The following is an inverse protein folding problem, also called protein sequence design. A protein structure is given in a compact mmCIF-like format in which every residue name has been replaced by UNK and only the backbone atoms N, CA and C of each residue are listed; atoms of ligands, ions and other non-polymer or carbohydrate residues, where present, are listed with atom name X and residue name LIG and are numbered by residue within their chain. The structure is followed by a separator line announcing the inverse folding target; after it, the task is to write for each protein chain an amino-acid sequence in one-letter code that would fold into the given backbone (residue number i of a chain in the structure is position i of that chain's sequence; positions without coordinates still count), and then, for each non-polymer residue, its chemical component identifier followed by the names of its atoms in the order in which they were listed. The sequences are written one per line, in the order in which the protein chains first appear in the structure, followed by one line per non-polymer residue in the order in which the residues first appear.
data_IF_662021349830
#
_entry.id   IF_662021349830
#
_cell.length_a   1.000
_cell.length_b   1.000
_cell.length_c   1.000
_cell.angle_alpha   90.00
_cell.angle_beta   90.00
_cell.angle_gamma   90.00
#
_symmetry.space_group_name_H-M   'P 1'
#
loop_
_entity.id
_entity.type
_entity.pdbx_description
1 polymer ?
#
# COMPACT_ATOMS: atom_id res chain seq x y z
N UNK A 1 -7.17 22.16 11.42
CA UNK A 1 -8.24 21.88 10.35
C UNK A 1 -9.00 22.87 10.77
N UNK A 2 -9.26 23.50 9.34
CA UNK A 2 -10.35 24.16 9.34
C UNK A 2 -11.27 23.81 8.70
N UNK A 3 -12.62 23.29 9.96
CA UNK A 3 -13.73 22.43 9.88
C UNK A 3 -15.05 23.23 8.38
N UNK A 4 -14.57 23.74 7.94
CA UNK A 4 -14.95 24.03 6.46
C UNK A 4 -15.80 22.97 5.52
N UNK A 5 -16.84 22.88 5.94
CA UNK A 5 -17.63 21.79 5.28
C UNK A 5 -17.64 21.70 3.88
N UNK A 6 -17.44 20.76 2.90
CA UNK A 6 -17.57 21.21 1.57
C UNK A 6 -18.28 20.29 0.53
N UNK A 7 -19.10 20.30 0.17
CA UNK A 7 -19.99 19.92 -1.02
C UNK A 7 -19.19 18.87 -2.26
N UNK A 8 -19.03 17.80 -1.76
CA UNK A 8 -18.57 16.83 -3.03
C UNK A 8 -19.28 15.85 -4.07
N UNK A 9 -20.43 16.36 -3.76
CA UNK A 9 -21.67 15.46 -4.69
C UNK A 9 -21.67 15.23 -6.43
N UNK A 10 -20.63 16.76 -7.14
CA UNK A 10 -19.80 16.54 -8.20
C UNK A 10 -18.75 15.87 -8.48
N UNK A 11 -18.15 15.83 -7.22
CA UNK A 11 -16.63 15.14 -7.45
C UNK A 11 -16.86 13.64 -7.04
N UNK A 12 -18.23 13.28 -6.95
CA UNK A 12 -17.97 11.68 -6.85
C UNK A 12 -18.60 10.80 -8.25
N UNK A 13 -17.67 9.94 -8.47
CA UNK A 13 -17.69 9.62 -9.99
C UNK A 13 -18.39 8.32 -9.82
N UNK A 14 -18.93 7.60 -9.00
CA UNK A 14 -20.36 7.02 -9.31
C UNK A 14 -21.06 6.55 -8.49
N UNK A 15 -22.22 5.66 -7.97
CA UNK A 15 -23.03 5.59 -6.71
C UNK A 15 -22.03 4.39 -6.28
N UNK A 16 -22.54 4.48 -4.74
CA UNK A 16 -21.53 3.32 -4.12
C UNK A 16 -22.86 2.28 -3.28
N UNK A 17 -22.87 1.01 -2.80
CA UNK A 17 -23.89 0.56 -1.71
C UNK A 17 -23.75 1.33 -0.76
N UNK A 18 -25.58 1.15 -0.35
CA UNK A 18 -26.12 1.84 0.60
C UNK A 18 -25.09 1.40 1.87
N UNK A 19 -24.47 2.45 3.09
CA UNK A 19 -23.82 2.04 4.29
C UNK A 19 -22.46 2.81 3.86
N UNK A 20 -22.28 2.49 2.60
CA UNK A 20 -21.05 3.05 2.22
C UNK A 20 -20.95 4.59 1.99
N UNK A 21 -19.51 5.00 2.20
CA UNK A 21 -19.60 6.31 2.64
C UNK A 21 -17.95 7.23 1.39
N UNK A 22 -18.55 8.20 1.01
CA UNK A 22 -17.19 8.77 0.43
C UNK A 22 -16.29 9.31 1.35
N UNK A 23 -14.95 9.18 1.48
CA UNK A 23 -14.11 10.07 2.08
C UNK A 23 -12.78 10.54 1.59
N UNK A 24 -11.91 11.28 1.40
CA UNK A 24 -10.76 11.74 1.17
C UNK A 24 -10.10 10.22 1.90
N UNK A 25 -8.87 10.53 0.83
CA UNK A 25 -7.26 8.96 1.97
C UNK A 25 -6.94 10.35 3.11
N UNK A 26 -6.84 11.58 3.00
CA UNK A 26 -6.14 11.96 3.99
C UNK A 26 -7.09 12.32 5.08
N UNK A 27 -8.45 12.35 4.68
CA UNK A 27 -9.35 12.04 6.28
C UNK A 27 -9.71 10.75 6.67
N UNK A 28 -9.10 9.50 6.10
CA UNK A 28 -9.22 8.04 6.78
C UNK A 28 -7.87 7.43 7.01
N UNK A 29 -6.99 8.29 6.81
CA UNK A 29 -5.14 7.92 6.89
C UNK A 29 -4.67 8.97 7.25
N UNK A 30 -3.57 8.38 8.09
CA UNK A 30 -2.53 9.73 8.32
C UNK A 30 -0.96 8.84 7.49
N UNK A 31 -0.69 9.82 6.61
CA UNK A 31 0.69 9.75 5.79
C UNK A 31 1.41 9.87 5.75
N UNK A 32 2.32 9.54 6.45
CA UNK A 32 3.85 9.82 7.35
C UNK A 32 5.26 9.39 6.72
N UNK A 33 5.62 9.83 5.72
CA UNK A 33 7.00 9.19 5.27
C UNK A 33 8.47 8.92 6.35
N UNK A 34 8.63 8.24 6.16
CA UNK A 34 9.87 7.40 6.99
C UNK A 34 11.07 8.12 7.55
N UNK A 35 12.00 8.31 7.70
CA UNK A 35 13.15 8.56 8.48
C UNK A 35 14.54 8.27 7.30
N UNK A 36 14.76 9.51 6.47
CA UNK A 36 16.19 9.55 5.73
C UNK A 36 17.26 8.32 6.67
N UNK A 37 18.18 7.47 5.61
CA UNK A 37 19.43 6.87 6.31
C UNK A 37 19.94 6.43 5.67
N UNK A 38 21.65 6.48 5.94
CA UNK A 38 22.22 6.36 4.45
C UNK A 38 22.56 4.58 4.43
N UNK A 39 22.98 4.12 3.14
CA UNK A 39 22.92 2.83 2.55
C UNK A 39 23.97 2.23 3.36
N UNK A 40 25.27 2.74 3.72
CA UNK A 40 26.47 2.13 4.66
C UNK A 40 25.30 1.86 6.04
N UNK A 41 24.56 1.68 6.26
CA UNK A 41 24.09 1.66 7.96
C UNK A 41 22.76 0.17 8.25
N UNK A 42 22.92 0.19 6.44
CA UNK A 42 21.73 -1.10 6.19
C UNK A 42 22.29 -2.05 5.80
N UNK A 43 22.84 -3.29 6.89
CA UNK A 43 22.82 -4.28 6.56
C UNK A 43 21.86 -5.65 5.70
N UNK A 44 22.91 -6.10 4.38
CA UNK A 44 22.24 -7.04 3.63
C UNK A 44 21.29 -8.12 4.25
N UNK A 45 21.69 -8.79 5.12
CA UNK A 45 21.58 -10.30 5.83
C UNK A 45 20.52 -9.67 6.96
N UNK A 46 19.39 -10.64 7.80
CA UNK A 46 19.11 -10.36 9.36
C UNK A 46 19.99 -11.17 10.02
N UNK A 47 19.47 -10.39 11.38
CA UNK A 47 20.48 -11.02 12.76
C UNK A 47 19.26 -11.42 14.05
N UNK A 48 19.81 -11.06 14.91
CA UNK A 48 18.48 -10.59 16.40
C UNK A 48 18.27 -9.66 16.55
N UNK A 49 19.54 -8.62 16.42
CA UNK A 49 19.73 -7.57 16.59
C UNK A 49 19.00 -6.34 15.64
N UNK A 50 18.84 -7.22 14.65
CA UNK A 50 18.21 -6.23 13.67
C UNK A 50 16.92 -5.92 13.33
N UNK A 51 16.32 -5.06 12.75
CA UNK A 51 15.04 -4.97 12.42
C UNK A 51 14.94 -4.74 10.74
N UNK A 52 13.67 -5.17 10.19
CA UNK A 52 13.66 -5.08 8.91
C UNK A 52 13.60 -3.18 8.20
N UNK A 53 14.06 -3.06 7.27
CA UNK A 53 14.21 -1.88 6.66
C UNK A 53 13.56 -1.65 5.67
N UNK A 54 12.42 -1.03 5.67
CA UNK A 54 11.46 -0.79 4.41
C UNK A 54 11.78 0.37 3.41
N UNK A 55 12.07 0.30 2.05
CA UNK A 55 12.13 1.21 1.64
C UNK A 55 11.06 1.30 0.72
N UNK A 56 11.45 2.20 -1.18
CA UNK A 56 10.13 2.07 -1.86
C UNK A 56 9.16 0.88 -2.53
N UNK A 57 10.03 -0.13 -2.03
CA UNK A 57 9.51 -1.28 -3.05
C UNK A 57 9.70 -2.59 -1.89
N UNK A 58 9.34 -2.33 -0.50
CA UNK A 58 9.21 -3.61 0.59
C UNK A 58 10.76 -3.65 1.48
N UNK A 59 11.23 -4.87 2.05
CA UNK A 59 12.42 -4.28 2.41
C UNK A 59 13.50 -4.51 1.80
N UNK A 60 14.09 -3.83 2.30
CA UNK A 60 15.81 -2.70 1.51
C UNK A 60 16.57 -3.75 1.98
N UNK A 61 16.65 -3.81 3.68
CA UNK A 61 17.98 -5.11 4.46
C UNK A 61 17.30 -4.67 6.10
N UNK A 62 18.21 -4.75 6.75
CA UNK A 62 18.34 -4.43 7.97
C UNK A 62 18.94 -3.75 8.87
N UNK A 63 18.38 -2.87 10.13
CA UNK A 63 18.91 -2.24 10.66
C UNK A 63 18.68 -2.24 12.36
N UNK A 64 19.84 -1.54 13.39
CA UNK A 64 19.78 -1.88 14.55
C UNK A 64 18.74 -1.07 15.35
N UNK A 65 18.34 -0.07 14.66
CA UNK A 65 17.17 0.81 14.86
C UNK A 65 15.39 0.62 14.36
N UNK A 66 14.64 1.03 14.82
CA UNK A 66 13.39 1.28 14.36
C UNK A 66 12.92 2.77 14.70
N UNK A 67 11.78 2.76 14.02
CA UNK A 67 11.09 3.94 13.94
C UNK A 67 9.45 3.58 14.09
N UNK A 68 8.80 2.56 13.82
CA UNK A 68 7.61 1.88 13.55
C UNK A 68 7.47 0.49 14.71
N UNK A 69 6.11 0.32 15.11
CA UNK A 69 5.96 -0.77 15.45
C UNK A 69 4.16 -1.09 15.53
N UNK A 70 4.13 -1.70 14.96
CA UNK A 70 2.66 -2.06 14.88
C UNK A 70 2.47 -2.95 13.70
N UNK A 71 1.11 -2.82 12.57
CA UNK A 71 0.90 -3.08 11.38
C UNK A 71 0.08 -2.18 10.40
N UNK A 72 1.22 -2.27 9.14
CA UNK A 72 1.12 -0.59 8.27
C UNK A 72 1.04 -0.70 7.04
N UNK A 73 0.18 -0.79 5.79
CA UNK A 73 0.34 -0.41 4.60
C UNK A 73 1.23 0.24 4.50
N UNK A 74 2.33 0.35 3.56
CA UNK A 74 3.61 0.78 3.11
C UNK A 74 3.62 1.30 1.67
N UNK A 75 3.77 2.52 1.11
CA UNK A 75 3.63 3.02 -0.01
C UNK A 75 5.03 3.60 -0.30
N UNK A 76 5.18 3.36 -1.51
CA UNK A 76 6.74 3.24 -2.12
C UNK A 76 6.47 4.91 -2.87
N UNK A 77 7.12 5.41 -2.71
CA UNK A 77 7.44 7.12 -2.72
C UNK A 77 8.16 7.56 -4.09
N UNK A 78 9.10 6.13 -4.93
CA UNK A 78 10.19 6.70 -5.21
C UNK A 78 10.33 5.69 -6.44
N UNK A 79 10.80 6.05 -7.83
CA UNK A 79 11.01 5.18 -8.46
C UNK A 79 10.12 4.34 -9.46
N UNK A 80 10.73 3.45 -10.60
CA UNK A 80 9.72 2.93 -11.34
C UNK A 80 8.16 2.41 -10.63
N UNK A 81 8.67 1.65 -9.13
CA UNK A 81 7.91 1.11 -8.78
C UNK A 81 6.70 1.79 -7.50
N UNK A 82 7.03 3.51 -7.65
CA UNK A 82 6.41 4.33 -6.76
C UNK A 82 4.78 4.19 -6.96
N UNK A 83 4.53 4.35 -5.69
CA UNK A 83 2.86 3.57 -5.59
C UNK A 83 2.66 2.31 -5.26
N UNK A 84 3.60 1.58 -5.20
CA UNK A 84 3.49 0.10 -4.68
C UNK A 84 2.93 0.01 -3.29
N UNK A 85 2.11 -1.00 -2.87
CA UNK A 85 2.09 -1.52 -1.96
C UNK A 85 2.51 -2.13 -1.16
N UNK A 86 3.33 -2.47 0.01
CA UNK A 86 3.57 -3.22 0.87
C UNK A 86 3.06 -3.20 2.30
N UNK A 87 3.02 -4.43 2.63
CA UNK A 87 2.58 -4.49 4.18
C UNK A 87 3.81 -5.01 5.79
N UNK A 88 3.66 -3.74 6.42
CA UNK A 88 5.01 -4.04 7.42
C UNK A 88 3.94 -4.67 8.70
N UNK A 89 4.90 -5.64 9.22
CA UNK A 89 4.00 -5.71 11.07
C UNK A 89 5.15 -5.80 11.71
N UNK A 90 4.93 -5.46 13.11
CA UNK A 90 5.44 -5.54 13.98
C UNK A 90 6.90 -4.48 13.96
N UNK A 91 8.01 -4.61 14.30
CA UNK A 91 9.06 -3.70 14.80
C UNK A 91 9.99 -3.49 13.45
N UNK A 92 9.59 -2.12 12.79
CA UNK A 92 10.45 -2.53 11.84
C UNK A 92 11.01 -0.60 11.43
N UNK A 93 11.84 -0.32 10.61
CA UNK A 93 12.23 0.99 10.29
C UNK A 93 11.48 1.32 8.88
N UNK A 94 10.94 2.31 8.59
CA UNK A 94 10.97 2.96 7.52
C UNK A 94 11.49 3.97 6.86
N UNK A 95 12.34 3.79 5.82
CA UNK A 95 12.66 5.61 4.89
C UNK A 95 11.87 6.07 4.34
N UNK A 96 12.79 7.07 4.28
CA UNK A 96 12.00 8.52 3.29
C UNK A 96 11.20 8.33 2.01
N UNK A 97 11.97 6.53 1.59
CA UNK A 97 11.02 6.42 0.75
C UNK A 97 10.26 5.77 0.93
N UNK A 98 9.69 5.44 1.84
CA UNK A 98 8.64 4.45 2.07
C UNK A 98 7.89 5.43 2.82
N UNK A 99 6.07 5.52 2.82
CA UNK A 99 4.99 6.14 3.48
C UNK A 99 4.10 4.95 4.35
N UNK A 100 4.40 5.09 5.63
CA UNK A 100 3.42 4.12 6.47
C UNK A 100 2.50 4.80 6.55
N UNK A 101 1.68 4.47 6.62
CA UNK A 101 -0.06 4.67 6.28
C UNK A 101 -0.44 4.29 7.72
N UNK A 102 -1.23 5.36 8.08
CA UNK A 102 -1.40 4.90 9.88
C UNK A 102 -2.67 5.09 9.04
N UNK A 103 -3.70 3.44 9.93
CA UNK A 103 -4.57 3.70 9.67
C UNK A 103 -5.70 3.80 10.81
N UNK A 104 -6.85 5.03 10.63
CA UNK A 104 -7.53 5.14 11.96
C UNK A 104 -8.39 3.76 12.60
N UNK A 105 -8.83 3.92 14.14
CA UNK A 105 -9.52 3.00 14.35
C UNK A 105 -10.68 1.75 14.11
N UNK A 106 -11.53 2.49 13.13
CA UNK A 106 -12.46 2.08 12.11
C UNK A 106 -12.34 1.07 10.97
N UNK A 107 -10.74 1.19 10.43
CA UNK A 107 -10.12 0.88 8.89
C UNK A 107 -9.60 -0.31 8.99
N UNK A 108 -9.85 -1.63 8.85
CA UNK A 108 -9.15 -2.90 8.18
C UNK A 108 -7.75 -2.93 7.46
N UNK A 109 -6.68 -2.94 8.34
CA UNK A 109 -5.19 -2.71 7.54
C UNK A 109 -5.19 -3.47 6.15
N UNK A 110 -5.77 -5.05 6.49
CA UNK A 110 -5.34 -5.46 5.38
C UNK A 110 -6.12 -5.12 3.82
N UNK A 111 -7.31 -4.62 3.89
CA UNK A 111 -8.44 -3.64 3.28
C UNK A 111 -7.97 -2.90 2.78
N UNK A 112 -6.86 -2.28 3.58
CA UNK A 112 -6.71 -0.57 3.43
C UNK A 112 -5.51 -0.77 2.44
N UNK A 113 -4.47 -2.27 2.58
CA UNK A 113 -3.54 -3.24 1.41
C UNK A 113 -4.17 -3.26 0.34
N UNK A 114 -5.17 -4.14 -0.04
CA UNK A 114 -5.93 -4.72 -1.12
C UNK A 114 -6.45 -3.24 -1.79
N UNK A 115 -7.18 -2.19 -1.18
CA UNK A 115 -7.64 -1.32 -1.90
C UNK A 115 -6.97 -0.42 -2.21
N UNK A 116 -5.24 0.32 -1.52
CA UNK A 116 -4.54 0.85 -2.23
C UNK A 116 -3.67 0.23 -3.20
N UNK A 117 -4.10 -0.88 -3.30
CA UNK A 117 -2.75 -1.80 -4.49
C UNK A 117 -3.90 -1.65 -5.58
N UNK A 118 -5.69 -1.65 -5.73
CA UNK A 118 -6.53 -1.93 -6.77
C UNK A 118 -6.37 -0.02 -7.10
N UNK A 119 -6.34 0.79 -6.15
CA UNK A 119 -6.31 2.16 -6.39
C UNK A 119 -5.06 2.65 -7.23
N UNK A 120 -4.18 1.55 -7.29
CA UNK A 120 -2.99 1.96 -8.49
C UNK A 120 -2.21 3.38 -8.10
N UNK A 121 -1.81 3.68 -6.67
CA UNK A 121 -1.82 5.05 -6.84
C UNK A 121 -0.27 5.57 -7.44
N UNK A 122 0.21 5.06 -8.51
CA UNK A 122 1.24 5.18 -9.52
C UNK A 122 0.40 6.22 -10.60
N UNK A 123 -0.74 6.37 -10.73
CA UNK A 123 -1.35 7.17 -11.80
C UNK A 123 -1.19 8.66 -11.49
N UNK A 124 -1.11 8.85 -9.86
CA UNK A 124 -0.72 9.76 -9.19
C UNK A 124 0.58 10.43 -9.00
N UNK A 125 1.37 9.89 -9.59
CA UNK A 125 2.86 10.49 -9.47
C UNK A 125 3.48 11.33 -10.53
N UNK A 126 4.38 12.02 -10.13
CA UNK A 126 4.91 13.56 -11.04
C UNK A 126 5.52 12.69 -12.78
N UNK A 127 4.95 12.89 -13.38
CA UNK A 127 5.54 12.64 -15.10
C UNK A 127 7.07 12.92 -14.80
N UNK A 128 7.98 13.00 -14.62
CA UNK A 128 9.34 12.83 -14.40
C UNK A 128 10.07 11.46 -15.27
N UNK A 129 11.09 11.77 -15.60
CA UNK A 129 12.43 10.56 -15.78
C UNK A 129 12.43 9.55 -14.65
N UNK A 130 12.27 10.15 -13.59
CA UNK A 130 12.30 9.41 -11.85
C UNK A 130 11.18 9.72 -11.47
N UNK A 131 10.08 8.99 -11.68
CA UNK A 131 8.62 8.78 -10.84
C UNK A 131 8.66 9.38 -9.29
N UNK A 132 7.74 10.17 -8.66
CA UNK A 132 7.72 10.04 -7.18
C UNK A 132 6.28 10.74 -7.19
N UNK A 133 6.12 9.66 -5.63
CA UNK A 133 4.56 10.12 -5.36
C UNK A 133 4.51 11.29 -3.87
N UNK A 134 4.25 11.92 -4.25
CA UNK A 134 4.13 13.54 -2.78
C UNK A 134 2.64 12.97 -2.28
N UNK A 135 2.42 12.92 -1.06
CA UNK A 135 1.29 12.29 0.05
C UNK A 135 0.83 13.44 -0.18
N UNK A 136 0.74 15.04 -0.57
CA UNK A 136 -0.49 15.98 -0.98
C UNK A 136 -0.95 15.27 -2.15
N UNK A 137 -0.73 14.48 -2.79
CA UNK A 137 -1.46 14.14 -4.41
C UNK A 137 -2.20 13.55 -4.25
N UNK A 138 -2.08 12.71 -2.98
CA UNK A 138 -3.39 11.47 -2.92
C UNK A 138 -4.01 11.84 -1.97
N UNK A 139 -3.91 12.97 -0.80
CA UNK A 139 -4.39 13.21 0.35
C UNK A 139 -5.75 13.36 -0.58
N UNK A 140 -6.27 14.00 -1.02
CA UNK A 140 -7.38 14.63 -1.24
C UNK A 140 -8.51 13.52 -2.56
N UNK A 141 -7.64 12.56 -3.02
CA UNK A 141 -8.36 11.23 -3.77
C UNK A 141 -9.23 11.29 -3.11
N UNK A 142 -10.84 11.32 -3.54
CA UNK A 142 -11.90 10.68 -2.74
C UNK A 142 -11.56 9.09 -2.93
N UNK A 143 -12.61 8.01 -2.06
CA UNK A 143 -12.14 6.66 -2.36
C UNK A 143 -13.78 6.33 -1.37
N UNK A 144 -14.29 5.06 -2.00
CA UNK A 144 -15.44 4.93 -1.35
C UNK A 144 -15.27 3.48 -0.44
N UNK A 145 -15.58 3.82 1.04
CA UNK A 145 -15.34 3.40 2.46
C UNK A 145 -16.51 2.30 2.64
N UNK A 146 -16.39 1.06 2.62
CA UNK A 146 -17.38 0.36 3.48
C UNK A 146 -17.47 0.41 5.03
N UNK A 147 -18.43 -0.07 5.72
CA UNK A 147 -18.33 -0.33 6.78
C UNK A 147 -17.62 -1.51 7.51
N UNK A 148 -17.01 -1.27 8.66
CA UNK A 148 -15.55 -2.26 9.24
C UNK A 148 -16.27 -3.89 8.92
N UNK A 149 -17.31 -4.64 8.87
CA UNK A 149 -17.82 -5.66 8.71
C UNK A 149 -17.68 -5.99 7.48
N UNK A 150 -17.85 -5.24 6.10
CA UNK A 150 -18.33 -5.28 4.80
C UNK A 150 -16.33 -5.61 4.62
N UNK A 151 -15.49 -4.73 5.01
CA UNK A 151 -13.76 -4.38 4.62
C UNK A 151 -13.26 -6.15 5.54
N UNK A 152 -13.67 -6.64 6.38
CA UNK A 152 -13.67 -8.08 6.63
C UNK A 152 -14.10 -8.95 5.61
N UNK A 153 -15.21 -8.36 5.29
CA UNK A 153 -15.79 -9.79 4.10
C UNK A 153 -15.05 -9.57 2.78
N UNK A 154 -14.96 -8.34 2.92
CA UNK A 154 -14.47 -8.13 1.32
C UNK A 154 -12.37 -8.90 1.64
N UNK A 155 -11.61 -8.41 2.58
CA UNK A 155 -10.83 -9.08 3.39
C UNK A 155 -10.36 -11.05 2.63
N UNK A 156 -11.52 -11.58 3.53
CA UNK A 156 -11.48 -13.00 3.95
C UNK A 156 -11.98 -13.24 2.23
N UNK A 157 -12.62 -12.78 1.41
CA UNK A 157 -13.12 -13.35 0.03
C UNK A 157 -11.45 -13.12 -1.09
N UNK A 158 -10.74 -12.10 -0.68
CA UNK A 158 -9.50 -11.94 -1.16
C UNK A 158 -8.84 -13.08 -1.21
N UNK A 159 -8.98 -13.10 0.34
CA UNK A 159 -7.91 -14.29 1.07
C UNK A 159 -8.23 -15.82 0.54
N UNK A 160 -9.39 -16.05 0.42
CA UNK A 160 -9.90 -16.54 -0.26
C UNK A 160 -9.81 -17.14 -2.20
N UNK A 161 -9.81 -16.42 -2.84
CA UNK A 161 -9.44 -16.71 -4.10
C UNK A 161 -7.87 -16.52 -4.00
N UNK A 162 -7.14 -15.79 -3.58
CA UNK A 162 -5.35 -15.82 -3.78
C UNK A 162 -4.63 -17.27 -4.33
N UNK A 163 -5.15 -18.21 -3.26
CA UNK A 163 -4.25 -19.41 -3.34
C UNK A 163 -4.72 -19.98 -5.13
N UNK A 164 -5.74 -19.85 -5.65
CA UNK A 164 -6.76 -19.98 -6.70
C UNK A 164 -6.14 -19.55 -7.93
N UNK A 165 -5.82 -18.11 -8.07
CA UNK A 165 -5.64 -17.33 -8.99
C UNK A 165 -3.95 -17.60 -9.39
N UNK A 166 -3.01 -18.06 -8.25
CA UNK A 166 -1.77 -18.50 -7.93
C UNK A 166 -1.44 -19.69 -8.63
N UNK A 167 -2.29 -20.83 -8.30
CA UNK A 167 -2.31 -21.70 -8.81
C UNK A 167 -3.05 -21.61 -10.65
N UNK A 168 -3.52 -21.07 -10.75
CA UNK A 168 -4.04 -21.03 -12.66
C UNK A 168 -2.67 -20.47 -13.09
N UNK A 169 -2.32 -19.45 -12.54
CA UNK A 169 -1.14 -18.11 -12.93
C UNK A 169 0.44 -19.85 -13.29
N UNK A 170 0.21 -20.44 -12.57
CA UNK A 170 1.51 -21.46 -12.63
C UNK A 170 1.39 -22.27 -13.63
N UNK A 171 0.17 -23.04 -13.90
CA UNK A 171 -0.69 -23.67 -14.52
C UNK A 171 -0.29 -23.15 -15.95
N UNK A 172 -0.66 -22.03 -16.13
CA UNK A 172 -0.76 -21.24 -17.39
C UNK A 172 0.53 -21.39 -17.87
N UNK A 173 1.60 -20.70 -17.12
CA UNK A 173 3.23 -21.06 -16.89
C UNK A 173 3.79 -22.14 -17.93
N UNK A 174 3.11 -23.34 -17.16
CA UNK A 174 3.49 -24.56 -18.05
C UNK A 174 3.16 -24.80 -18.85
N UNK A 175 2.03 -24.83 -18.78
CA UNK A 175 1.64 -24.95 -20.44
C UNK A 175 1.87 -23.86 -21.72
N UNK A 176 2.50 -22.75 -21.13
CA UNK A 176 3.25 -22.15 -22.00
C UNK A 176 4.50 -22.72 -22.61
N UNK A 177 5.22 -22.99 -21.69
CA UNK A 177 6.47 -23.52 -21.47
C UNK A 177 6.32 -25.09 -22.77
N UNK A 178 5.28 -25.86 -22.09
CA UNK A 178 5.33 -26.89 -22.99
C UNK A 178 4.68 -26.68 -24.29
N UNK A 179 3.99 -25.62 -24.71
CA UNK A 179 3.11 -25.07 -26.23
C UNK A 179 4.35 -25.06 -26.82
N UNK A 180 5.44 -24.59 -26.29
CA UNK A 180 6.51 -23.60 -27.15
C UNK A 180 7.70 -24.69 -27.97
N UNK A 181 7.51 -26.02 -27.39
CA UNK A 181 8.02 -27.30 -28.16
C UNK A 181 7.81 -27.84 -29.06
N UNK A 182 7.09 -27.50 -30.06
CA UNK A 182 7.12 -27.65 -31.69
C UNK A 182 8.23 -28.24 -32.10
N UNK A 183 8.27 -29.88 -32.85
CA UNK A 183 9.76 -29.59 -33.38
C UNK A 183 10.24 -29.11 -34.42
#
# INVERSE_FOLDING_TARGET
MDGIERCIDDEIPFDIPKGWTWASIGSIFNLQAGKNIQASEISEFPNENLYPCFGGNGVRGYVPFYNHNGDFPIIGRQGALCGCINRATGIFYATEHAVCVDTFANTNVAWACYFLTALNLNQYATATAQPGLAVSNINHVLIPVPPLAEQQRIVDKIEELIPTIKALQILSCIIMVKGGLSP
#
